data_IF_466699370018
#
_entry.id   IF_466699370018
#
_cell.length_a   1.000
_cell.length_b   1.000
_cell.length_c   1.000
_cell.angle_alpha   90.00
_cell.angle_beta   90.00
_cell.angle_gamma   90.00
#
_symmetry.space_group_name_H-M   'P 1'
#
loop_
_entity.id
_entity.type
_entity.pdbx_description
1 polymer ?
#
# COMPACT_ATOMS: atom_id res chain seq x y z
N UNK A 1 4.09 2.46 2.34
CA UNK A 1 4.95 2.80 1.97
C UNK A 1 4.40 4.33 0.56
N UNK A 2 4.95 4.50 -0.57
CA UNK A 2 4.08 5.29 -1.10
C UNK A 2 4.71 4.85 -2.70
N UNK A 3 4.26 5.71 -4.02
CA UNK A 3 4.34 4.92 -5.25
C UNK A 3 5.56 4.94 -5.77
N UNK A 4 6.82 5.72 -5.46
CA UNK A 4 8.36 5.69 -5.62
C UNK A 4 8.44 4.17 -4.59
N UNK A 5 7.75 3.54 -3.95
CA UNK A 5 8.05 2.06 -3.57
C UNK A 5 7.20 1.04 -4.32
N UNK A 6 6.13 1.21 -4.09
CA UNK A 6 4.87 0.22 -4.24
C UNK A 6 4.43 -0.04 -5.56
N UNK A 7 4.97 0.84 -6.77
CA UNK A 7 5.32 0.47 -8.09
C UNK A 7 6.82 0.79 -8.61
N UNK A 8 7.61 1.63 -8.45
CA UNK A 8 8.50 1.61 -9.15
C UNK A 8 9.94 1.07 -8.71
N UNK A 9 9.88 0.92 -7.05
CA UNK A 9 10.98 -0.12 -6.68
C UNK A 9 10.40 -1.17 -6.95
N UNK A 10 9.33 -2.08 -6.56
CA UNK A 10 8.44 -3.16 -7.41
C UNK A 10 8.70 -3.77 -8.72
N UNK A 11 8.37 -2.45 -9.61
CA UNK A 11 8.65 -2.83 -11.43
C UNK A 11 9.99 -2.97 -11.22
N UNK A 12 11.24 -1.92 -10.83
CA UNK A 12 12.56 -1.95 -11.11
C UNK A 12 12.79 -3.65 -10.66
N UNK A 13 12.60 -4.02 -9.12
CA UNK A 13 12.96 -5.58 -8.45
C UNK A 13 12.49 -6.88 -9.58
N UNK A 14 11.31 -6.40 -10.05
CA UNK A 14 10.42 -7.60 -11.01
C UNK A 14 11.62 -7.59 -12.27
N UNK A 15 12.07 -6.59 -13.00
CA UNK A 15 12.78 -6.00 -14.28
C UNK A 15 14.02 -6.85 -14.52
N UNK A 16 14.95 -6.71 -12.46
CA UNK A 16 16.13 -7.30 -12.43
C UNK A 16 15.95 -8.63 -12.35
N UNK A 17 14.35 -9.34 -12.06
CA UNK A 17 14.90 -10.71 -11.40
C UNK A 17 14.49 -11.50 -13.24
N UNK A 18 14.35 -10.32 -14.03
CA UNK A 18 14.37 -11.27 -15.40
C UNK A 18 13.07 -11.21 -16.05
N UNK A 19 11.72 -11.02 -15.42
CA UNK A 19 10.84 -10.25 -15.87
C UNK A 19 10.55 -9.37 -16.79
N UNK A 20 9.99 -9.56 -18.31
CA UNK A 20 9.63 -8.65 -18.98
C UNK A 20 8.81 -7.22 -18.66
N UNK A 21 9.12 -6.37 -19.40
CA UNK A 21 8.48 -5.54 -18.99
C UNK A 21 6.83 -5.33 -19.33
N UNK A 22 6.34 -5.75 -19.60
CA UNK A 22 4.42 -6.00 -19.14
C UNK A 22 4.10 -6.86 -18.20
N UNK A 23 4.95 -7.70 -18.02
CA UNK A 23 4.74 -8.52 -16.55
C UNK A 23 5.10 -7.95 -15.13
N UNK A 24 6.47 -7.44 -15.31
CA UNK A 24 6.79 -6.54 -14.10
C UNK A 24 5.73 -5.17 -13.70
N UNK A 25 5.37 -4.62 -14.83
CA UNK A 25 4.32 -3.17 -14.68
C UNK A 25 2.76 -4.08 -14.35
N UNK A 26 2.53 -5.18 -14.62
CA UNK A 26 1.37 -5.77 -14.42
C UNK A 26 1.10 -5.93 -12.56
N UNK A 27 2.49 -5.86 -11.95
CA UNK A 27 2.90 -6.49 -10.97
C UNK A 27 3.12 -5.25 -10.13
N UNK A 28 3.72 -4.19 -10.17
CA UNK A 28 4.19 -2.69 -9.62
C UNK A 28 2.91 -2.37 -9.60
N UNK A 29 1.76 -2.26 -10.67
CA UNK A 29 0.53 -1.60 -10.67
C UNK A 29 -0.35 -2.17 -9.46
N UNK A 30 -0.19 -3.53 -9.71
CA UNK A 30 -1.27 -4.31 -8.67
C UNK A 30 -1.01 -3.53 -7.53
N UNK A 31 0.42 -3.82 -6.90
CA UNK A 31 1.09 -3.63 -6.01
C UNK A 31 0.56 -1.84 -5.37
N UNK A 32 0.67 -0.87 -6.55
CA UNK A 32 0.20 0.54 -5.91
C UNK A 32 -1.24 0.68 -5.73
N UNK A 33 -2.05 -0.04 -7.10
CA UNK A 33 -3.22 -0.34 -6.43
C UNK A 33 -4.31 -0.99 -5.25
N UNK A 34 -3.19 -1.78 -4.69
CA UNK A 34 -3.20 -1.79 -2.91
C UNK A 34 -3.99 -0.44 -2.40
N UNK A 35 -2.88 0.44 -2.36
CA UNK A 35 -3.46 1.82 -2.17
C UNK A 35 -4.10 2.57 -2.41
N UNK A 36 -4.63 2.58 -3.78
CA UNK A 36 -5.56 3.49 -4.52
C UNK A 36 -7.32 2.87 -4.49
N UNK A 37 -7.20 1.42 -4.41
CA UNK A 37 -8.61 0.66 -4.59
C UNK A 37 -9.52 1.17 -2.80
N UNK A 38 -9.84 2.28 -3.21
CA UNK A 38 -10.52 3.07 -2.01
C UNK A 38 -12.03 3.20 -2.31
N UNK A 39 -12.46 2.27 -2.85
CA UNK A 39 -13.76 2.78 -3.24
C UNK A 39 -14.36 0.90 -2.97
N UNK A 40 -15.26 1.02 -2.07
CA UNK A 40 -16.21 -0.29 -2.54
C UNK A 40 -17.57 -0.38 -3.18
N UNK A 41 -17.45 0.12 -4.17
CA UNK A 41 -18.42 -0.04 -4.86
C UNK A 41 -19.23 -0.74 -5.39
N UNK A 42 -20.60 -0.93 -5.62
CA UNK A 42 -20.94 -2.03 -6.74
C UNK A 42 -21.65 -1.15 -7.75
N UNK A 43 -21.00 -1.76 -8.71
CA UNK A 43 -21.51 -1.25 -10.23
C UNK A 43 -22.65 -2.10 -10.76
N UNK A 44 -23.87 -1.58 -10.93
CA UNK A 44 -24.84 -2.01 -11.86
C UNK A 44 -24.53 -1.85 -13.14
N UNK A 45 -24.55 -3.10 -13.91
CA UNK A 45 -24.14 -2.93 -15.65
C UNK A 45 -25.49 -2.72 -16.29
N UNK A 46 -25.45 -2.07 -17.29
CA UNK A 46 -26.50 -2.01 -18.36
C UNK A 46 -26.65 -3.58 -19.41
N UNK A 47 -26.28 -4.04 -19.64
CA UNK A 47 -26.51 -4.96 -19.84
C UNK A 47 -26.71 -6.53 -18.78
N UNK A 48 -26.90 -6.33 -17.45
CA UNK A 48 -27.15 -6.88 -16.51
C UNK A 48 -25.71 -7.46 -15.69
N UNK A 49 -26.53 -7.97 -14.79
CA UNK A 49 -25.40 -8.31 -13.84
C UNK A 49 -24.67 -7.31 -12.88
N UNK A 50 -24.18 -7.66 -11.16
CA UNK A 50 -23.58 -6.65 -10.63
C UNK A 50 -21.94 -6.73 -10.55
N UNK A 51 -21.12 -6.15 -10.17
CA UNK A 51 -19.89 -6.22 -9.51
C UNK A 51 -19.73 -5.08 -8.32
N UNK A 52 -19.02 -5.98 -7.13
CA UNK A 52 -18.50 -5.25 -6.33
C UNK A 52 -17.06 -4.87 -6.45
N UNK A 53 -16.76 -4.32 -6.11
CA UNK A 53 -15.15 -3.62 -6.19
C UNK A 53 -14.67 -4.22 -4.42
N UNK A 54 -13.62 -4.82 -4.71
CA UNK A 54 -12.76 -5.44 -3.39
C UNK A 54 -12.04 -3.72 -2.87
N UNK A 55 -12.21 -3.54 -2.16
CA UNK A 55 -11.63 -2.33 -1.30
C UNK A 55 -10.37 -2.91 -0.45
N UNK A 56 -9.34 -2.14 -0.36
CA UNK A 56 -8.05 -3.01 0.07
C UNK A 56 -7.30 -1.84 0.94
N UNK A 57 -7.92 -0.39 0.89
CA UNK A 57 -7.50 0.73 1.26
C UNK A 57 -8.84 1.69 1.74
N UNK A 58 -8.35 2.49 2.71
CA UNK A 58 -9.78 3.12 3.28
C UNK A 58 -9.42 4.52 2.98
N UNK A 59 -10.50 5.64 2.92
CA UNK A 59 -10.63 7.30 2.98
C UNK A 59 -9.90 7.84 4.05
N UNK A 60 -9.12 8.41 4.69
CA UNK A 60 -8.75 9.50 5.50
C UNK A 60 -10.21 9.80 6.80
N UNK A 61 -10.99 10.26 6.02
CA UNK A 61 -12.05 10.99 6.23
C UNK A 61 -13.37 10.73 6.22
N UNK A 62 -13.46 9.37 6.75
CA UNK A 62 -14.59 8.71 7.36
C UNK A 62 -14.78 7.70 8.47
N UNK A 63 -16.04 7.68 9.19
CA UNK A 63 -16.39 7.37 10.99
C UNK A 63 -16.02 5.78 10.43
N UNK A 64 -15.95 4.87 9.13
CA UNK A 64 -15.49 3.49 9.09
C UNK A 64 -14.13 3.06 9.17
N UNK A 65 -13.36 4.48 9.42
CA UNK A 65 -11.82 4.10 9.65
C UNK A 65 -11.46 3.30 11.07
N UNK A 66 -12.44 3.39 12.06
CA UNK A 66 -12.63 3.10 13.24
C UNK A 66 -13.26 1.52 13.44
N UNK A 67 -13.56 1.17 12.80
CA UNK A 67 -14.47 -0.01 12.54
C UNK A 67 -13.44 -1.23 12.84
N UNK A 68 -13.95 -2.56 13.73
CA UNK A 68 -12.98 -3.74 13.54
C UNK A 68 -12.67 -4.27 12.27
N UNK A 69 -14.18 -3.91 11.80
CA UNK A 69 -13.87 -5.19 10.47
C UNK A 69 -13.11 -3.93 9.36
N UNK A 70 -12.87 -2.92 9.29
CA UNK A 70 -12.12 -2.22 8.42
C UNK A 70 -10.65 -2.66 9.32
N UNK A 71 -10.06 -2.34 10.51
CA UNK A 71 -8.68 -2.63 11.13
C UNK A 71 -8.71 -4.47 10.75
N UNK A 72 -9.24 -5.43 10.82
CA UNK A 72 -8.78 -6.79 10.11
C UNK A 72 -9.42 -7.25 8.80
N UNK A 73 -9.92 -6.57 8.22
CA UNK A 73 -9.86 -7.14 6.82
C UNK A 73 -9.49 -5.88 5.84
N UNK A 74 -9.00 -4.70 6.00
CA UNK A 74 -8.15 -3.86 5.36
C UNK A 74 -6.67 -3.38 6.11
N UNK A 75 -6.37 -2.59 7.39
CA UNK A 75 -5.16 -2.45 7.49
C UNK A 75 -4.57 -3.65 7.83
N UNK A 76 -4.82 -5.11 8.67
CA UNK A 76 -4.58 -6.37 9.24
C UNK A 76 -4.08 -7.02 8.04
N UNK A 77 -4.78 -6.73 6.49
CA UNK A 77 -4.78 -7.83 5.69
C UNK A 77 -3.78 -7.32 4.75
N UNK A 78 -3.64 -6.07 4.27
CA UNK A 78 -3.18 -5.35 3.31
C UNK A 78 -1.71 -4.57 3.76
N UNK A 79 -1.95 -4.07 5.02
CA UNK A 79 -0.95 -2.38 5.37
C UNK A 79 -0.27 -3.03 6.60
N UNK A 80 -0.54 -3.87 7.79
CA UNK A 80 0.31 -4.22 8.87
C UNK A 80 -0.09 -5.17 9.16
N UNK A 81 0.53 -6.30 7.92
CA UNK A 81 0.77 -8.04 7.97
C UNK A 81 0.94 -8.09 9.68
N UNK A 82 0.48 -8.81 10.78
CA UNK A 82 0.69 -9.50 12.02
C UNK A 82 2.24 -10.17 12.01
N UNK A 83 3.12 -9.72 13.01
CA UNK A 83 4.34 -10.72 12.76
C UNK A 83 4.19 -11.82 13.50
N UNK A 84 3.56 -11.95 14.91
CA UNK A 84 3.15 -12.95 14.82
C UNK A 84 4.28 -13.43 16.17
N UNK A 85 4.83 -11.89 16.86
CA UNK A 85 5.67 -11.78 17.73
C UNK A 85 5.25 -12.61 19.04
N UNK A 86 6.53 -13.47 19.63
CA UNK A 86 6.52 -14.06 21.00
C UNK A 86 6.57 -13.48 22.11
N UNK A 87 5.75 -12.97 22.69
CA UNK A 87 6.07 -12.19 23.93
C UNK A 87 6.23 -12.83 24.88
N UNK A 88 7.67 -13.22 25.87
CA UNK A 88 7.37 -13.95 26.85
C UNK A 88 7.39 -13.39 28.24
N UNK A 89 7.06 -12.18 28.40
CA UNK A 89 7.10 -11.32 29.35
C UNK A 89 5.76 -11.70 30.51
N UNK A 90 4.50 -12.68 29.72
CA UNK A 90 3.88 -13.07 30.70
C UNK A 90 4.56 -13.89 31.76
N UNK A 91 4.17 -14.54 32.86
CA UNK A 91 4.57 -15.72 33.62
C UNK A 91 3.80 -16.75 33.48
N UNK A 92 2.98 -16.79 32.90
CA UNK A 92 2.09 -18.24 32.15
C UNK A 92 2.48 -19.17 30.66
N UNK A 93 3.45 -17.69 30.31
CA UNK A 93 4.28 -17.73 28.77
C UNK A 93 3.00 -17.67 27.45
N UNK A 94 1.76 -16.91 27.87
CA UNK A 94 0.68 -16.78 26.82
C UNK A 94 1.32 -15.19 26.24
N UNK A 95 0.76 -15.02 25.28
CA UNK A 95 1.27 -13.80 24.31
C UNK A 95 -0.12 -12.68 24.00
N UNK A 96 -0.11 -11.77 24.68
CA UNK A 96 -1.39 -11.26 24.26
C UNK A 96 -1.86 -11.40 22.81
N UNK A 97 -2.96 -11.58 22.17
CA UNK A 97 -3.63 -11.27 20.55
C UNK A 97 -3.16 -9.79 20.16
N UNK A 98 -3.17 -8.78 20.91
CA UNK A 98 -2.90 -7.71 20.39
C UNK A 98 -0.97 -7.54 20.40
N UNK A 99 -0.36 -8.20 20.95
CA UNK A 99 1.09 -8.55 20.89
C UNK A 99 1.88 -8.67 19.42
N UNK A 100 0.74 -10.04 19.02
CA UNK A 100 0.96 -10.86 17.76
C UNK A 100 0.20 -10.20 16.69
N UNK A 101 -0.62 -9.37 16.53
CA UNK A 101 -0.84 -8.08 15.94
C UNK A 101 -0.22 -7.12 15.46
N UNK A 102 1.23 -6.75 16.02
CA UNK A 102 2.19 -6.10 15.43
C UNK A 102 2.92 -6.21 14.54
N UNK A 103 3.37 -5.15 14.08
CA UNK A 103 3.39 -5.62 12.56
C UNK A 103 4.97 -5.93 12.71
N UNK A 104 5.71 -6.91 11.90
CA UNK A 104 7.33 -7.14 12.34
C UNK A 104 7.56 -6.91 10.79
N UNK A 105 8.37 -6.84 10.04
CA UNK A 105 9.65 -7.01 8.96
C UNK A 105 9.71 -8.13 8.71
N UNK A 106 9.63 -9.03 7.73
CA UNK A 106 9.93 -9.91 7.16
C UNK A 106 9.52 -11.39 8.11
N UNK A 107 8.33 -11.04 8.85
CA UNK A 107 7.62 -12.24 9.72
C UNK A 107 7.36 -13.64 8.77
N UNK A 108 7.19 -14.67 9.60
CA UNK A 108 6.86 -16.16 8.61
C UNK A 108 5.55 -16.01 8.35
N UNK A 109 4.62 -15.21 9.14
CA UNK A 109 3.21 -14.97 8.79
C UNK A 109 3.34 -14.39 7.55
N UNK A 110 4.23 -13.06 7.11
CA UNK A 110 4.22 -12.66 5.86
C UNK A 110 4.99 -13.62 4.92
N UNK A 111 5.85 -13.79 5.00
CA UNK A 111 6.34 -14.57 4.02
C UNK A 111 5.50 -15.94 3.70
N UNK A 112 4.66 -16.52 4.37
CA UNK A 112 4.09 -17.51 4.06
C UNK A 112 2.71 -17.44 2.86
N UNK A 113 2.73 -15.91 2.80
CA UNK A 113 1.59 -15.78 1.30
C UNK A 113 1.90 -15.82 0.34
N UNK A 114 3.36 -16.17 0.29
CA UNK A 114 4.03 -16.43 -1.32
C UNK A 114 4.09 -17.45 -1.36
N UNK A 115 3.65 -18.52 -0.32
CA UNK A 115 3.16 -20.13 -0.88
C UNK A 115 1.52 -20.29 -1.74
N UNK A 116 1.26 -19.22 -0.75
CA UNK A 116 -0.32 -19.40 -1.27
C UNK A 116 -0.17 -18.54 -3.08
N UNK A 117 0.52 -17.58 -3.63
CA UNK A 117 0.25 -17.23 -4.31
C UNK A 117 1.12 -18.06 -5.87
N UNK A 118 2.36 -19.04 -4.86
CA UNK A 118 2.52 -19.97 -5.89
C UNK A 118 1.79 -21.16 -6.06
N UNK A 119 0.50 -21.70 -5.09
CA UNK A 119 -0.45 -22.36 -5.80
C UNK A 119 -1.48 -21.94 -6.69
N UNK A 120 -1.42 -20.18 -6.62
CA UNK A 120 -2.52 -20.15 -7.74
C UNK A 120 -1.32 -19.53 -9.21
N UNK A 121 -0.38 -20.08 -9.61
CA UNK A 121 0.74 -20.15 -10.61
C UNK A 121 0.18 -19.96 -12.16
N UNK A 122 -1.15 -20.87 -11.83
CA UNK A 122 -2.12 -21.15 -13.31
C UNK A 122 -3.23 -20.12 -13.66
N UNK A 123 -3.47 -19.54 -12.57
CA UNK A 123 -4.66 -18.84 -12.00
C UNK A 123 -4.29 -17.23 -13.26
N UNK A 124 -5.45 -16.59 -13.81
CA UNK A 124 -5.30 -15.72 -14.70
C UNK A 124 -4.75 -14.24 -14.23
N UNK A 125 -5.08 -14.41 -12.70
CA UNK A 125 -4.78 -13.06 -11.97
C UNK A 125 -3.49 -13.70 -11.07
N UNK A 126 -2.89 -14.55 -11.55
CA UNK A 126 -1.37 -15.20 -10.83
C UNK A 126 -0.36 -13.62 -10.40
N UNK A 127 -0.22 -12.66 -11.21
CA UNK A 127 0.53 -11.65 -11.54
C UNK A 127 0.11 -10.85 -10.93
N UNK A 128 -1.58 -9.90 -10.66
CA UNK A 128 -1.99 -9.50 -9.99
C UNK A 128 -1.89 -9.68 -8.00
N UNK A 129 -2.01 -11.34 -7.60
CA UNK A 129 -2.21 -11.70 -6.63
C UNK A 129 -0.38 -11.39 -5.85
N UNK A 130 0.62 -11.70 -7.05
CA UNK A 130 1.54 -11.23 -6.54
C UNK A 130 1.62 -10.18 -6.03
N UNK A 131 1.66 -9.21 -6.95
CA UNK A 131 1.50 -7.52 -6.63
C UNK A 131 1.03 -7.32 -5.80
N UNK A 132 0.10 -7.86 -5.01
CA UNK A 132 -0.77 -7.50 -3.29
C UNK A 132 -0.04 -8.10 -2.40
N UNK A 133 0.45 -9.26 -3.20
CA UNK A 133 1.35 -9.63 -2.19
C UNK A 133 2.72 -9.10 -1.93
N UNK A 134 3.03 -8.60 -2.40
CA UNK A 134 4.76 -7.65 -2.85
C UNK A 134 4.19 -6.24 -2.08
N UNK A 135 3.31 -5.41 -1.99
CA UNK A 135 3.00 -4.55 -1.56
C UNK A 135 2.91 -4.95 -0.03
N UNK A 136 2.00 -5.97 0.49
CA UNK A 136 1.75 -6.24 1.77
C UNK A 136 3.28 -6.56 2.73
N UNK A 137 3.57 -7.32 2.19
CA UNK A 137 5.07 -8.08 2.73
C UNK A 137 6.04 -6.31 2.48
N UNK A 138 5.95 -5.54 1.59
CA UNK A 138 6.72 -4.32 1.85
C UNK A 138 6.46 -3.14 2.78
N UNK A 139 5.46 -3.19 3.04
CA UNK A 139 4.39 -2.40 4.28
C UNK A 139 5.24 -3.02 5.57
N UNK A 140 5.40 -4.41 5.65
CA UNK A 140 6.51 -4.96 6.86
C UNK A 140 7.09 -4.12 7.38
N UNK A 141 8.38 -3.49 6.38
CA UNK A 141 9.27 -3.00 7.19
C UNK A 141 9.06 -1.28 7.35
N UNK A 142 8.20 -0.17 6.81
CA UNK A 142 7.56 0.77 6.67
C UNK A 142 6.92 0.78 7.91
N UNK A 143 5.86 -0.50 7.86
CA UNK A 143 5.15 -0.14 9.69
C UNK A 143 5.37 -0.93 10.84
N UNK A 144 6.64 -1.66 10.98
CA UNK A 144 7.15 -2.42 11.57
C UNK A 144 6.68 -1.43 13.12
N UNK A 145 6.54 -2.47 14.48
CA UNK A 145 6.23 -1.85 15.87
C UNK A 145 4.29 -1.65 15.93
N UNK A 146 3.99 -0.85 14.45
CA UNK A 146 2.65 -0.53 14.28
C UNK A 146 1.64 -1.66 14.53
N UNK A 147 0.41 -1.24 14.75
CA UNK A 147 -0.62 -2.16 14.52
C UNK A 147 -1.88 -1.63 13.95
N UNK A 148 -2.71 -2.70 12.85
CA UNK A 148 -4.17 -2.34 12.04
C UNK A 148 -4.78 -1.90 13.53
N UNK A 149 -4.85 -2.20 14.71
CA UNK A 149 -6.20 -2.57 15.62
C UNK A 149 -5.78 -0.96 16.78
N UNK A 150 -6.43 -0.14 15.60
CA UNK A 150 -6.51 1.37 16.21
C UNK A 150 -7.55 1.52 17.41
N UNK A 151 -8.35 0.48 17.92
CA UNK A 151 -8.98 0.94 18.23
C UNK A 151 -9.40 1.21 19.80
N UNK A 152 -9.55 2.44 20.39
CA UNK A 152 -9.28 2.78 21.61
C UNK A 152 -10.29 2.20 22.60
N UNK A 153 -9.49 1.22 22.44
CA UNK A 153 -9.91 0.57 24.63
C UNK A 153 -8.80 1.11 25.03
N UNK A 154 -9.75 1.65 26.47
CA UNK A 154 -9.06 2.11 27.23
C UNK A 154 -7.48 1.12 28.02
N UNK A 155 -6.28 2.08 27.49
CA UNK A 155 -4.83 1.72 28.10
C UNK A 155 -4.37 0.54 26.54
N UNK A 156 -5.43 1.30 25.47
CA UNK A 156 -4.48 0.46 24.26
C UNK A 156 -3.27 1.45 23.55
N UNK A 157 -2.01 1.26 24.08
CA UNK A 157 -0.56 2.00 23.11
C UNK A 157 0.04 1.34 22.58
N UNK A 158 -0.37 0.55 21.65
CA UNK A 158 0.29 -0.48 20.60
C UNK A 158 0.80 0.70 19.30
N UNK A 159 0.34 1.72 19.47
CA UNK A 159 0.50 2.80 18.01
C UNK A 159 0.84 4.60 18.55
N UNK A 160 1.12 3.87 19.77
CA UNK A 160 1.47 5.81 20.66
C UNK A 160 2.78 5.55 20.21
N UNK A 161 3.28 6.64 19.59
CA UNK A 161 4.63 7.15 19.21
C UNK A 161 4.45 8.69 19.92
N UNK A 162 5.08 8.86 21.37
CA UNK A 162 5.83 10.23 21.40
C UNK A 162 7.26 10.81 21.29
N UNK A 163 7.58 11.70 21.86
CA UNK A 163 8.58 12.69 21.50
C UNK A 163 9.27 12.04 20.15
N UNK A 164 8.26 12.56 19.23
CA UNK A 164 8.86 12.25 17.67
C UNK A 164 9.54 13.60 17.16
N UNK A 165 11.13 12.72 16.08
CA UNK A 165 11.67 13.62 15.96
C UNK A 165 12.65 13.59 14.97
N UNK A 166 12.58 14.27 13.68
CA UNK A 166 13.06 14.32 12.95
C UNK A 166 14.80 14.73 12.28
N UNK A 167 15.83 13.88 11.63
CA UNK A 167 16.90 14.06 11.78
C UNK A 167 16.95 15.24 10.87
N UNK A 168 17.80 16.24 11.07
CA UNK A 168 18.10 17.75 10.56
C UNK A 168 19.28 17.62 9.68
N UNK A 169 19.22 17.07 8.63
CA UNK A 169 20.95 17.32 7.50
C UNK A 169 21.61 18.74 8.09
N UNK A 170 21.07 19.71 8.21
CA UNK A 170 21.75 20.95 8.12
C UNK A 170 22.54 20.78 9.41
N UNK A 171 21.65 20.55 10.43
CA UNK A 171 22.22 20.86 11.57
C UNK A 171 22.83 19.76 12.36
N UNK A 172 23.02 18.68 11.59
CA UNK A 172 23.27 17.05 11.97
C UNK A 172 23.06 16.74 13.40
N UNK A 173 21.92 16.80 13.59
CA UNK A 173 20.44 16.39 14.79
C UNK A 173 19.27 16.31 14.70
N UNK A 174 19.03 15.71 16.19
CA UNK A 174 17.30 15.27 15.58
C UNK A 174 16.60 16.35 16.65
N UNK A 175 15.61 16.65 15.77
CA UNK A 175 15.00 18.01 15.73
C UNK A 175 13.21 17.67 16.19
N UNK A 176 12.79 18.26 17.06
CA UNK A 176 11.35 17.74 17.23
C UNK A 176 10.50 17.46 16.25
N UNK A 177 9.14 16.91 15.88
CA UNK A 177 8.60 17.06 14.55
C UNK A 177 7.44 17.77 14.83
N UNK A 178 7.53 18.69 14.11
CA UNK A 178 6.05 19.82 13.79
C UNK A 178 5.81 19.46 12.58
N UNK A 179 4.48 18.77 12.34
CA UNK A 179 3.65 18.44 10.99
C UNK A 179 3.32 19.94 10.83
N UNK A 180 3.77 20.06 9.67
CA UNK A 180 3.34 21.64 8.99
C UNK A 180 1.92 21.57 8.79
N UNK A 181 1.80 23.17 8.85
CA UNK A 181 -0.02 23.28 8.51
C UNK A 181 -0.09 23.22 7.31
N UNK A 182 0.61 23.32 6.42
CA UNK A 182 -0.18 22.84 5.03
C UNK A 182 -0.49 21.54 4.28
N UNK A 183 0.79 20.11 5.15
CA UNK A 183 0.42 19.10 4.92
C UNK A 183 -1.22 18.58 5.52
N UNK A 184 -1.88 19.01 6.68
CA UNK A 184 -2.86 18.54 6.71
C UNK A 184 -3.73 18.99 5.90
N UNK A 185 -3.76 20.36 5.43
CA UNK A 185 -4.82 20.88 4.22
C UNK A 185 -4.15 20.15 2.87
N UNK A 186 -3.38 19.71 2.63
CA UNK A 186 -2.97 19.06 1.50
C UNK A 186 -3.49 17.65 1.93
N UNK A 187 -3.44 16.99 2.92
CA UNK A 187 -4.48 15.68 2.97
C UNK A 187 -5.91 15.49 3.35
N UNK A 188 -6.50 16.69 4.12
CA UNK A 188 -7.82 17.13 4.40
C UNK A 188 -8.75 17.94 3.19
N UNK A 189 -7.90 18.40 2.50
CA UNK A 189 -8.12 19.04 0.82
C UNK A 189 -8.62 20.51 1.77
N UNK A 190 -8.33 21.73 1.21
CA UNK A 190 -8.38 23.19 1.52
C UNK A 190 -9.99 23.20 1.95
N UNK A 191 -10.33 22.85 3.47
CA UNK A 191 -11.37 23.17 3.81
C UNK A 191 -11.10 23.73 5.55
N UNK A 192 -11.00 24.62 5.13
CA UNK A 192 -10.91 25.57 6.35
C UNK A 192 -12.18 25.72 7.33
N UNK A 193 -13.13 25.53 6.78
CA UNK A 193 -14.40 24.94 7.60
C UNK A 193 -14.71 23.36 8.54
N UNK A 194 -13.96 22.54 8.17
CA UNK A 194 -14.08 21.59 8.96
C UNK A 194 -12.50 21.72 10.22
N UNK A 195 -12.05 22.54 9.95
CA UNK A 195 -10.94 22.71 11.14
C UNK A 195 -11.54 22.95 12.39
N UNK A 196 -12.31 23.77 12.51
CA UNK A 196 -12.81 23.60 13.93
C UNK A 196 -13.99 22.97 14.63
N UNK A 197 -14.30 22.13 13.41
CA UNK A 197 -15.51 20.80 14.14
C UNK A 197 -14.74 19.68 14.11
N UNK A 198 -13.33 19.20 13.63
CA UNK A 198 -12.49 18.39 13.87
C UNK A 198 -11.28 18.90 14.91
N UNK A 199 -11.15 20.06 15.05
CA UNK A 199 -10.04 20.50 16.39
C UNK A 199 -10.99 20.16 17.63
N UNK A 200 -12.53 19.97 17.28
CA UNK A 200 -13.31 19.85 18.86
C UNK A 200 -13.38 18.44 19.04
N UNK A 201 -13.16 17.57 17.80
CA UNK A 201 -13.07 15.89 18.10
C UNK A 201 -11.43 15.23 17.85
N UNK A 202 -10.61 16.36 18.49
CA UNK A 202 -9.56 16.04 18.30
C UNK A 202 -8.57 14.56 19.24
N UNK A 203 -9.31 13.99 19.62
CA UNK A 203 -9.60 12.40 20.22
C UNK A 203 -9.04 11.65 18.92
N UNK A 204 -9.31 12.01 17.73
CA UNK A 204 -9.15 11.36 16.11
C UNK A 204 -7.57 11.12 16.28
N UNK A 205 -6.73 11.73 16.75
CA UNK A 205 -4.77 12.34 16.49
C UNK A 205 -4.79 10.35 17.29
N UNK A 206 -5.19 9.57 17.76
CA UNK A 206 -4.48 8.25 17.69
C UNK A 206 -4.87 7.13 17.09
N UNK A 207 -4.82 7.36 15.73
CA UNK A 207 -5.09 6.50 14.51
C UNK A 207 -2.86 6.10 14.42
N UNK A 208 -2.53 4.89 14.25
CA UNK A 208 -1.65 4.47 14.17
C UNK A 208 -1.32 5.13 12.99
N UNK A 209 -0.15 6.01 12.71
CA UNK A 209 0.45 6.38 11.64
C UNK A 209 -0.06 7.55 11.62
N UNK A 210 -0.68 8.58 12.94
CA UNK A 210 -1.58 9.82 12.42
C UNK A 210 -0.06 10.55 13.36
N UNK A 211 0.48 9.99 14.35
CA UNK A 211 1.43 11.00 15.29
C UNK A 211 2.53 10.76 14.57
N UNK A 212 3.11 9.68 13.50
CA UNK A 212 4.10 9.83 13.23
C UNK A 212 3.83 10.77 11.61
N UNK A 213 3.15 10.57 10.90
CA UNK A 213 2.53 11.38 9.66
C UNK A 213 2.82 10.39 8.78
N UNK A 214 3.63 10.90 7.69
CA UNK A 214 4.21 10.33 6.54
C UNK A 214 5.53 9.64 6.77
N UNK A 215 6.02 10.10 7.96
CA UNK A 215 7.70 9.73 8.20
C UNK A 215 8.02 7.98 7.89
N UNK A 216 7.20 7.16 8.42
CA UNK A 216 7.83 5.85 8.10
C UNK A 216 7.29 5.48 6.33
N UNK A 217 6.41 6.38 5.59
CA UNK A 217 6.71 6.05 4.41
C UNK A 217 7.39 7.09 3.41
N UNK A 218 8.10 8.05 3.75
CA UNK A 218 9.51 8.91 3.02
C UNK A 218 10.34 8.20 3.07
N UNK A 219 11.05 7.42 2.32
CA UNK A 219 12.04 6.98 1.77
C UNK A 219 13.56 7.80 2.14
N UNK A 220 13.21 8.81 2.06
CA UNK A 220 14.43 9.86 2.70
C UNK A 220 15.01 10.06 3.95
N UNK A 221 13.93 9.59 4.63
CA UNK A 221 13.80 9.95 6.82
C UNK A 221 14.49 9.20 7.69
N UNK A 222 15.07 10.21 8.29
CA UNK A 222 15.98 9.98 9.12
C UNK A 222 14.85 10.09 10.53
N UNK A 223 14.33 9.49 11.79
CA UNK A 223 13.64 9.71 12.43
C UNK A 223 13.45 8.72 13.81
N UNK A 224 13.19 9.33 15.17
CA UNK A 224 12.87 9.05 15.92
C UNK A 224 12.14 8.73 16.99
N UNK A 225 11.51 7.86 17.82
CA UNK A 225 10.11 8.35 18.99
C UNK A 225 10.61 7.46 19.91
N UNK A 226 9.76 7.44 21.20
CA UNK A 226 9.18 6.65 21.99
C UNK A 226 8.41 5.94 21.99
N UNK A 227 8.07 4.72 21.55
CA UNK A 227 7.24 3.81 21.69
C UNK A 227 6.54 3.19 23.18
N UNK A 228 5.26 3.55 23.15
CA UNK A 228 4.95 3.63 24.60
C UNK A 228 4.25 1.91 24.95
N UNK A 229 4.01 0.91 23.81
CA UNK A 229 3.51 -0.36 23.97
C UNK A 229 4.99 -1.04 24.35
N UNK A 230 5.91 -0.56 23.66
CA UNK A 230 7.66 -1.69 24.43
C UNK A 230 8.29 -0.95 25.57
N UNK A 231 8.25 0.38 25.40
CA UNK A 231 8.56 1.47 26.34
C UNK A 231 9.88 1.81 25.83
N UNK A 232 10.01 1.62 24.78
CA UNK A 232 11.52 1.71 24.59
C UNK A 232 11.83 2.91 23.19
N UNK A 233 13.17 3.44 23.44
CA UNK A 233 13.22 4.83 22.28
C UNK A 233 13.57 4.02 20.68
N UNK A 234 13.02 4.02 19.70
CA UNK A 234 13.22 3.35 18.64
C UNK A 234 13.78 4.50 17.89
N UNK A 235 14.96 4.29 16.97
CA UNK A 235 15.40 5.14 15.58
C UNK A 235 15.16 4.17 14.51
N UNK A 236 14.54 4.88 13.06
CA UNK A 236 13.79 4.59 11.59
C UNK A 236 15.16 5.39 10.84
N UNK A 237 16.17 4.32 10.69
CA UNK A 237 16.47 5.02 9.22
C UNK A 237 16.02 4.41 7.87
N UNK A 238 14.98 5.28 7.24
CA UNK A 238 13.98 4.86 5.82
C UNK A 238 15.11 4.33 5.27
N UNK A 239 15.79 5.04 4.53
CA UNK A 239 17.29 4.43 3.42
C UNK A 239 17.35 3.07 3.65
N UNK A 240 18.06 2.52 4.72
CA UNK A 240 18.57 1.50 5.22
C UNK A 240 17.34 0.30 5.57
N UNK A 241 15.86 0.81 5.96
CA UNK A 241 14.88 -0.11 5.99
C UNK A 241 14.39 -0.82 4.40
N UNK A 242 14.53 0.42 3.71
CA UNK A 242 14.23 0.41 2.37
C UNK A 242 14.82 -0.61 1.57
N UNK A 243 15.57 -0.43 2.13
CA UNK A 243 16.79 -1.06 0.94
C UNK A 243 16.29 -2.66 1.05
N UNK A 244 16.80 -2.65 2.93
CA UNK A 244 15.78 -4.44 3.38
C UNK A 244 15.05 -5.17 3.18
N UNK A 245 13.90 -4.36 2.97
CA UNK A 245 12.64 -4.42 2.03
C UNK A 245 13.13 -4.73 0.67
N UNK A 246 13.79 -3.82 0.07
CA UNK A 246 13.55 -4.57 -1.46
C UNK A 246 15.12 -5.87 -1.70
N UNK A 247 15.64 -6.06 -0.47
CA UNK A 247 16.83 -7.24 -0.72
C UNK A 247 15.72 -8.35 -0.52
N UNK A 248 15.19 -8.52 0.64
CA UNK A 248 14.21 -9.47 0.59
C UNK A 248 12.96 -9.46 -0.29
N UNK A 249 12.24 -8.98 -0.59
CA UNK A 249 11.51 -8.88 -2.17
C UNK A 249 12.09 -9.65 -3.27
N UNK A 250 13.24 -9.17 -3.69
CA UNK A 250 14.39 -9.92 -4.92
C UNK A 250 14.71 -10.88 -4.43
N UNK A 251 14.90 -11.70 -3.18
CA UNK A 251 14.70 -13.18 -3.25
C UNK A 251 13.74 -13.50 -3.08
N UNK A 252 12.63 -12.76 -2.37
CA UNK A 252 11.14 -13.74 -2.95
C UNK A 252 11.31 -13.79 -4.40
N UNK A 253 11.60 -12.99 -4.94
CA UNK A 253 11.79 -13.20 -5.96
C UNK A 253 12.27 -13.93 -6.95
N UNK A 254 12.95 -14.09 -6.94
CA UNK A 254 13.80 -15.35 -6.87
C UNK A 254 13.98 -16.56 -6.56
N UNK A 255 13.51 -16.51 -5.53
CA UNK A 255 13.07 -18.18 -5.33
C UNK A 255 11.64 -18.53 -5.90
N UNK A 256 10.43 -17.44 -5.80
CA UNK A 256 9.48 -18.09 -6.57
C UNK A 256 9.86 -18.13 -7.94
N UNK A 257 10.47 -17.07 -8.88
CA UNK A 257 10.55 -17.47 -9.80
C UNK A 257 11.23 -18.88 -10.45
N UNK A 258 12.61 -19.21 -9.48
CA UNK A 258 13.02 -20.62 -9.40
C UNK A 258 12.42 -21.53 -9.88
N UNK A 259 11.20 -22.17 -8.94
CA UNK A 259 10.17 -22.55 -8.71
C UNK A 259 9.64 -23.47 -10.03
N UNK A 260 9.24 -24.85 -10.23
CA UNK A 260 8.78 -25.63 -11.83
C UNK A 260 7.09 -24.98 -12.09
N UNK A 261 7.38 -24.15 -13.18
CA UNK A 261 5.88 -23.86 -13.64
C UNK A 261 5.76 -22.28 -13.65
N UNK A 262 6.99 -21.61 -13.09
CA UNK A 262 6.89 -20.38 -13.22
C UNK A 262 8.34 -19.72 -13.85
N UNK A 263 9.33 -20.48 -13.98
CA UNK A 263 10.48 -19.93 -14.70
C UNK A 263 10.36 -19.40 -16.21
N UNK A 264 8.91 -20.16 -17.06
CA UNK A 264 8.61 -19.60 -17.95
C UNK A 264 8.31 -18.07 -18.13
N UNK A 265 8.10 -17.37 -17.22
CA UNK A 265 8.21 -16.03 -16.90
C UNK A 265 9.21 -15.13 -16.96
N UNK A 266 10.36 -15.81 -16.87
CA UNK A 266 12.13 -14.97 -16.96
C UNK A 266 12.44 -15.04 -18.12
N UNK A 267 12.71 -14.23 -19.48
CA UNK A 267 12.77 -13.96 -20.68
C UNK A 267 13.57 -12.98 -21.15
N UNK A 268 14.30 -12.33 -19.97
CA UNK A 268 15.03 -11.09 -19.49
C UNK A 268 16.40 -11.64 -18.77
N UNK A 269 17.81 -10.98 -18.81
CA UNK A 269 18.51 -11.16 -18.39
C UNK A 269 18.08 -11.02 -16.39
N UNK A 270 18.90 -11.81 -15.58
CA UNK A 270 18.55 -11.18 -13.94
C UNK A 270 20.12 -10.29 -13.84
N UNK A 271 19.94 -9.40 -13.18
CA UNK A 271 20.90 -8.40 -13.01
C UNK A 271 21.01 -8.49 -11.45
N UNK A 272 21.99 -9.14 -11.25
CA UNK A 272 22.61 -9.25 -9.42
C UNK A 272 22.41 -8.48 -8.89
N UNK A 273 22.06 -8.16 -7.35
CA UNK A 273 21.65 -7.19 -6.16
C UNK A 273 22.56 -6.63 -6.09
N UNK A 274 23.77 -6.93 -6.09
CA UNK A 274 25.21 -5.85 -5.86
C UNK A 274 25.36 -4.85 -6.82
N UNK A 275 24.68 -5.11 -7.99
CA UNK A 275 24.92 -4.01 -9.31
C UNK A 275 23.84 -3.32 -8.98
N UNK A 276 22.40 -3.17 -8.38
CA UNK A 276 21.45 -2.65 -8.36
C UNK A 276 20.93 -1.86 -6.61
N UNK A 277 21.97 -2.46 -5.89
CA UNK A 277 21.87 -1.79 -4.16
C UNK A 277 22.45 -0.43 -4.61
N UNK A 278 23.42 0.19 -5.15
CA UNK A 278 23.68 1.59 -5.07
C UNK A 278 22.65 2.15 -5.69
N UNK A 279 22.19 2.25 -6.78
CA UNK A 279 20.96 3.02 -7.85
C UNK A 279 19.83 3.10 -7.05
N UNK A 280 19.02 1.81 -6.05
CA UNK A 280 18.16 1.77 -5.56
C UNK A 280 18.42 2.73 -4.21
N UNK A 281 19.73 2.83 -3.44
CA UNK A 281 20.09 3.46 -2.42
C UNK A 281 20.09 4.87 -2.99
N UNK A 282 20.51 5.72 -3.95
CA UNK A 282 20.52 7.14 -4.39
C UNK A 282 19.14 7.17 -5.00
N UNK A 283 17.64 6.13 -5.05
CA UNK A 283 16.92 6.78 -5.12
C UNK A 283 15.79 6.86 -4.44
N UNK A 284 16.28 6.46 -2.88
CA UNK A 284 15.99 6.16 -1.67
C UNK A 284 16.23 7.73 -1.05
N UNK A 285 17.35 7.91 -0.82
CA UNK A 285 18.04 8.81 -0.33
C UNK A 285 17.66 10.21 -0.89
N UNK A 286 16.81 10.11 -2.08
CA UNK A 286 16.21 11.51 -2.79
C UNK A 286 15.18 11.91 -2.41
N UNK A 287 15.42 13.32 -2.08
CA UNK A 287 14.34 14.45 -0.71
C UNK A 287 13.83 14.92 -1.88
N UNK A 288 12.51 14.67 -1.80
CA UNK A 288 11.55 15.74 -2.01
C UNK A 288 10.28 15.30 -1.94
N UNK A 289 9.27 15.79 -2.90
CA UNK A 289 7.94 15.81 -3.09
C UNK A 289 7.76 14.32 -3.59
N UNK A 290 6.38 13.32 -3.34
CA UNK A 290 6.37 12.42 -3.97
C UNK A 290 6.57 12.44 -5.93
N UNK A 291 6.06 13.16 -6.25
CA UNK A 291 6.23 13.54 -7.76
C UNK A 291 7.65 13.85 -8.60
N UNK A 292 8.22 14.51 -7.40
CA UNK A 292 9.91 14.80 -7.97
C UNK A 292 10.60 13.60 -7.14
N UNK A 293 10.45 12.82 -6.17
CA UNK A 293 10.96 11.07 -6.34
C UNK A 293 10.63 10.26 -7.10
N UNK A 294 9.17 10.29 -8.12
CA UNK A 294 8.64 9.66 -8.86
C UNK A 294 9.27 9.80 -10.12
N UNK A 295 9.64 11.45 -10.79
CA UNK A 295 10.96 11.73 -11.44
C UNK A 295 12.14 10.85 -11.21
N UNK A 296 12.14 11.07 -10.28
CA UNK A 296 13.94 10.56 -10.06
C UNK A 296 14.16 8.78 -10.60
N UNK A 297 13.06 8.17 -10.20
CA UNK A 297 12.91 6.42 -10.12
C UNK A 297 12.62 6.65 -11.89
N UNK A 298 11.55 7.80 -12.64
CA UNK A 298 11.69 7.04 -14.09
C UNK A 298 12.94 7.71 -14.74
N UNK A 299 13.83 8.44 -14.24
CA UNK A 299 15.24 8.97 -14.91
C UNK A 299 16.00 7.70 -14.40
N UNK A 300 16.33 7.63 -13.48
CA UNK A 300 17.02 6.23 -13.12
C UNK A 300 16.95 5.03 -14.23
N UNK A 301 15.29 4.52 -14.67
CA UNK A 301 14.94 4.32 -15.56
C UNK A 301 15.57 3.62 -16.70
N UNK A 302 15.08 5.65 -17.12
CA UNK A 302 15.54 5.08 -18.65
C UNK A 302 16.51 5.76 -18.87
N UNK A 303 17.82 6.09 -17.97
CA UNK A 303 18.73 6.27 -17.87
C UNK A 303 19.92 4.78 -18.06
N UNK A 304 19.00 3.69 -17.58
CA UNK A 304 19.70 2.39 -17.62
C UNK A 304 20.37 1.77 -16.38
N UNK A 305 20.17 3.41 -15.23
CA UNK A 305 21.14 2.78 -13.62
C UNK A 305 20.61 1.40 -13.65
N UNK A 306 20.01 0.96 -13.61
CA UNK A 306 19.56 -0.65 -13.35
C UNK A 306 19.81 -2.04 -13.90
N UNK A 307 20.55 -1.64 -15.10
CA UNK A 307 21.19 -2.12 -15.87
C UNK A 307 20.30 -2.96 -17.08
N UNK A 308 18.82 -2.33 -17.40
CA UNK A 308 18.28 -2.54 -18.07
C UNK A 308 16.98 -0.95 -18.76
N UNK A 309 16.85 -0.44 -19.97
CA UNK A 309 15.83 0.06 -20.49
C UNK A 309 14.68 -0.38 -20.77
N UNK A 310 13.83 1.00 -20.91
CA UNK A 310 12.13 0.81 -21.45
C UNK A 310 12.65 1.30 -23.01
N UNK A 311 13.42 1.77 -23.66
CA UNK A 311 13.33 2.46 -25.20
C UNK A 311 13.11 1.39 -26.07
N UNK A 312 11.67 1.85 -26.51
CA UNK A 312 11.46 1.30 -27.97
C UNK A 312 9.24 1.72 -28.06
N UNK A 313 8.39 2.00 -27.35
CA UNK A 313 7.70 2.05 -27.53
C UNK A 313 6.45 3.83 -27.30
N UNK A 314 5.65 4.25 -28.13
CA UNK A 314 5.10 5.42 -27.89
C UNK A 314 3.30 4.81 -26.63
N UNK A 315 3.61 3.79 -26.04
CA UNK A 315 2.37 2.97 -26.13
C UNK A 315 2.67 2.93 -24.92
N UNK A 316 4.23 2.55 -24.00
CA UNK A 316 4.40 1.69 -22.83
C UNK A 316 4.55 3.28 -21.96
N UNK A 317 4.28 3.93 -21.70
CA UNK A 317 4.82 4.86 -20.67
C UNK A 317 4.59 4.26 -18.88
N UNK A 318 5.87 4.17 -18.45
CA UNK A 318 6.17 4.00 -16.91
C UNK A 318 4.78 4.74 -15.79
N UNK A 319 4.74 5.73 -16.27
CA UNK A 319 3.50 5.90 -15.94
C UNK A 319 2.52 5.16 -14.75
N UNK A 320 2.18 5.75 -13.68
CA UNK A 320 1.14 4.97 -13.00
C UNK A 320 -0.14 5.99 -12.88
N UNK A 321 -1.14 5.66 -13.92
CA UNK A 321 -2.54 6.72 -13.63
C UNK A 321 -3.41 4.92 -12.70
N UNK A 322 -3.81 5.79 -11.28
CA UNK A 322 -5.11 4.84 -10.54
C UNK A 322 -6.33 4.73 -11.42
N UNK A 323 -6.46 5.36 -12.46
CA UNK A 323 -7.26 4.77 -13.34
C UNK A 323 -7.57 4.91 -14.43
N UNK A 324 -6.36 4.10 -14.90
CA UNK A 324 -5.91 3.20 -16.28
C UNK A 324 -6.61 2.19 -16.48
N UNK A 325 -7.00 1.06 -15.63
CA UNK A 325 -7.53 -0.26 -15.35
C UNK A 325 -8.85 0.04 -15.30
N UNK A 326 -9.39 1.14 -14.18
CA UNK A 326 -11.00 1.17 -14.72
C UNK A 326 -11.17 1.24 -15.90
N UNK A 327 -10.62 2.83 -16.47
CA UNK A 327 -10.84 3.32 -17.79
C UNK A 327 -11.17 2.28 -18.84
N UNK A 328 -9.77 1.31 -18.51
CA UNK A 328 -10.02 0.42 -19.42
C UNK A 328 -10.89 -0.92 -19.64
N UNK A 329 -11.74 -0.89 -18.31
CA UNK A 329 -12.48 -2.21 -18.26
C UNK A 329 -13.92 -1.77 -17.96
N UNK A 330 -14.25 -0.57 -18.12
CA UNK A 330 -15.71 -0.10 -17.87
C UNK A 330 -15.82 1.38 -18.24
N UNK A 331 -16.96 1.21 -18.76
CA UNK A 331 -17.47 3.07 -19.79
C UNK A 331 -18.83 3.22 -18.91
N UNK A 332 -18.21 4.48 -18.50
CA UNK A 332 -19.37 5.39 -17.17
C UNK A 332 -20.56 6.31 -18.51
N UNK A 333 -21.31 5.39 -18.54
CA UNK A 333 -22.53 6.38 -19.24
C UNK A 333 -22.92 7.57 -18.13
N UNK A 334 -22.66 8.92 -18.79
CA UNK A 334 -23.14 10.14 -18.03
C UNK A 334 -24.74 10.08 -18.13
N UNK A 335 -25.52 10.35 -16.83
CA UNK A 335 -26.56 10.61 -16.99
C UNK A 335 -27.04 11.82 -17.58
N UNK A 336 -27.67 12.40 -18.79
CA UNK A 336 -28.66 13.22 -19.15
C UNK A 336 -29.39 13.95 -17.99
N UNK A 337 -28.50 14.89 -17.29
CA UNK A 337 -29.03 15.37 -16.02
C UNK A 337 -29.29 16.96 -17.36
N UNK A 338 -31.12 17.10 -17.42
CA UNK A 338 -31.40 18.31 -17.77
C UNK A 338 -30.84 18.82 -15.73
N UNK A 339 -30.48 20.24 -16.28
CA UNK A 339 -30.05 21.26 -14.92
C UNK A 339 -28.89 21.16 -14.51
N UNK A 340 -27.68 22.33 -14.74
CA UNK A 340 -26.69 22.19 -13.84
C UNK A 340 -27.24 22.87 -12.19
N UNK A 341 -26.98 21.33 -11.52
CA UNK A 341 -27.45 21.88 -9.93
C UNK A 341 -26.12 22.71 -9.49
N UNK A 342 -26.28 23.38 -8.65
CA UNK A 342 -25.05 23.83 -8.24
C UNK A 342 -24.47 23.41 -7.18
N UNK A 343 -25.42 22.18 -6.41
CA UNK A 343 -24.65 20.89 -5.53
C UNK A 343 -23.89 20.08 -6.19
N UNK A 344 -23.89 20.03 -7.91
CA UNK A 344 -22.52 18.61 -8.05
C UNK A 344 -21.08 19.72 -7.78
N UNK A 345 -20.75 21.07 -8.05
CA UNK A 345 -19.41 21.74 -7.55
C UNK A 345 -19.17 21.67 -5.89
N UNK A 346 -19.83 21.74 -5.32
CA UNK A 346 -19.68 21.42 -4.33
C UNK A 346 -18.98 19.66 -3.54
N UNK A 347 -19.53 18.87 -4.17
CA UNK A 347 -19.24 17.46 -4.23
C UNK A 347 -17.88 16.90 -4.65
N UNK A 348 -17.59 17.90 -5.80
CA UNK A 348 -16.32 18.12 -6.49
C UNK A 348 -15.19 18.40 -5.71
N UNK A 349 -15.39 19.77 -4.65
CA UNK A 349 -14.23 19.98 -4.27
C UNK A 349 -14.58 19.51 -2.95
N UNK A 350 -14.79 18.41 -2.21
CA UNK A 350 -14.78 17.88 -1.52
C UNK A 350 -14.14 16.07 -1.57
N UNK A 351 -14.44 15.24 -2.62
CA UNK A 351 -14.51 14.11 -2.78
C UNK A 351 -13.49 14.02 -4.46
N UNK A 352 -13.25 14.22 -4.71
CA UNK A 352 -11.92 14.56 -6.61
C UNK A 352 -13.34 13.83 -7.59
N UNK A 353 -14.68 13.83 -7.16
CA UNK A 353 -15.71 13.12 -8.15
C UNK A 353 -17.13 13.83 -7.11
N UNK A 354 -18.21 14.00 -8.57
CA UNK A 354 -19.46 14.80 -7.84
C UNK A 354 -19.93 13.02 -7.35
N UNK A 355 -19.56 12.73 -5.95
CA UNK A 355 -20.57 11.17 -5.49
C UNK A 355 -21.53 12.23 -4.98
N UNK A 356 -22.92 12.12 -5.54
CA UNK A 356 -24.20 12.45 -5.00
C UNK A 356 -24.83 10.93 -5.01
N UNK A 357 -24.96 10.22 -3.39
CA UNK A 357 -25.76 9.39 -3.12
C UNK A 357 -27.40 8.83 -4.21
N UNK A 358 -27.98 10.37 -4.82
CA UNK A 358 -29.02 10.08 -5.07
C UNK A 358 -28.62 9.83 -7.00
N UNK A 359 -27.46 9.96 -7.70
CA UNK A 359 -27.33 9.99 -8.77
C UNK A 359 -26.87 8.12 -9.16
N UNK A 360 -27.71 7.35 -9.03
CA UNK A 360 -26.78 6.19 -9.37
C UNK A 360 -26.38 6.03 -10.94
N UNK A 361 -24.88 6.47 -11.50
CA UNK A 361 -24.37 6.07 -12.15
C UNK A 361 -24.38 4.93 -13.19
N UNK A 362 -24.90 4.69 -14.49
CA UNK A 362 -25.04 3.44 -15.06
C UNK A 362 -23.79 3.17 -15.78
N UNK A 363 -23.07 1.92 -15.39
CA UNK A 363 -22.14 1.06 -16.33
C UNK A 363 -22.43 0.39 -17.00
N UNK A 364 -21.10 0.23 -18.04
CA UNK A 364 -21.43 -0.64 -19.18
C UNK A 364 -20.18 -1.30 -19.40
N UNK A 365 -20.09 -2.44 -19.56
CA UNK A 365 -18.77 -3.28 -19.53
C UNK A 365 -18.15 -3.70 -21.34
N UNK A 366 -17.04 -3.31 -20.74
CA UNK A 366 -16.24 -2.83 -22.32
C UNK A 366 -15.48 -4.79 -22.58
N UNK A 367 -15.44 -4.63 -24.14
CA UNK A 367 -15.03 -6.08 -24.27
C UNK A 367 -13.36 -6.29 -23.62
N UNK A 368 -13.63 -7.32 -23.36
CA UNK A 368 -12.96 -8.18 -22.58
C UNK A 368 -12.53 -8.01 -21.36
N UNK A 369 -13.82 -7.06 -20.35
CA UNK A 369 -13.56 -7.22 -18.92
C UNK A 369 -13.72 -8.14 -18.18
N UNK A 370 -13.77 -9.10 -18.53
CA UNK A 370 -13.14 -10.78 -17.33
C UNK A 370 -12.07 -10.74 -17.79
N UNK A 371 -11.61 -10.49 -18.35
CA UNK A 371 -9.97 -10.60 -18.68
C UNK A 371 -8.41 -9.86 -18.36
N UNK A 372 -9.43 -8.22 -18.29
CA UNK A 372 -9.28 -6.71 -18.07
C UNK A 372 -8.24 -6.85 -16.32
N UNK A 373 -7.62 -6.19 -16.66
CA UNK A 373 -6.21 -6.16 -14.84
C UNK A 373 -7.31 -5.58 -13.77
N UNK A 374 -7.98 -4.74 -14.61
CA UNK A 374 -8.91 -4.22 -13.19
C UNK A 374 -9.97 -5.08 -12.58
N UNK A 375 -10.35 -6.27 -13.48
CA UNK A 375 -11.44 -7.33 -13.14
C UNK A 375 -10.47 -8.36 -12.20
N UNK A 376 -9.39 -8.64 -12.92
CA UNK A 376 -8.36 -9.59 -12.06
C UNK A 376 -7.58 -9.08 -10.78
N UNK A 377 -7.25 -7.87 -11.06
CA UNK A 377 -6.89 -6.95 -9.33
C UNK A 377 -7.90 -7.50 -8.28
N UNK A 378 -9.34 -7.15 -8.44
CA UNK A 378 -9.91 -7.44 -7.23
C UNK A 378 -10.55 -8.45 -7.13
N UNK A 379 -10.73 -9.45 -8.28
CA UNK A 379 -10.86 -10.99 -7.73
C UNK A 379 -9.72 -11.62 -7.07
N UNK A 380 -8.57 -11.12 -7.36
CA UNK A 380 -7.31 -11.23 -6.85
C UNK A 380 -7.28 -11.20 -4.99
N UNK A 381 -7.27 -9.48 -5.16
CA UNK A 381 -7.82 -8.91 -3.49
C UNK A 381 -8.39 -9.44 -3.04
N UNK A 382 -9.78 -10.26 -3.31
CA UNK A 382 -10.94 -10.78 -2.78
C UNK A 382 -9.97 -12.44 -2.18
N UNK A 383 -9.51 -12.85 -2.73
CA UNK A 383 -8.75 -14.12 -2.90
C UNK A 383 -7.95 -14.40 -1.99
N UNK A 384 -7.24 -12.92 -1.87
CA UNK A 384 -6.08 -12.83 -0.84
C UNK A 384 -6.37 -12.43 -0.01
N UNK A 385 -7.84 -11.87 0.85
CA UNK A 385 -8.36 -11.20 1.55
C UNK A 385 -8.93 -12.28 2.73
N UNK A 386 -9.58 -13.45 1.54
CA UNK A 386 -10.09 -14.46 1.86
C UNK A 386 -9.13 -15.57 2.96
N UNK A 387 -8.40 -15.63 1.71
CA UNK A 387 -7.19 -16.57 2.50
C UNK A 387 -6.28 -16.02 3.76
N UNK A 388 -6.53 -14.73 3.46
CA UNK A 388 -4.96 -13.86 5.23
C UNK A 388 -6.37 -14.47 5.94
N UNK A 389 -7.21 -13.84 6.54
CA UNK A 389 -8.35 -13.87 7.70
C UNK A 389 -8.47 -15.38 7.76
N UNK A 390 -9.17 -15.88 6.78
CA UNK A 390 -9.84 -17.40 7.26
C UNK A 390 -9.26 -18.64 7.28
N UNK A 391 -7.76 -18.66 6.61
CA UNK A 391 -6.49 -19.53 6.93
C UNK A 391 -5.17 -19.26 6.87
N UNK A 392 -4.95 -18.41 6.89
CA UNK A 392 -3.16 -17.99 7.58
C UNK A 392 -3.51 -17.53 9.06
N UNK A 393 -4.10 -16.21 9.10
CA UNK A 393 -4.18 -16.42 10.64
C UNK A 393 -4.66 -16.89 11.23
N UNK A 394 -5.73 -17.95 10.65
CA UNK A 394 -5.94 -19.05 11.73
C UNK A 394 -5.27 -19.81 12.03
N UNK A 395 -4.16 -20.44 10.94
CA UNK A 395 -2.86 -21.11 11.46
C UNK A 395 -1.80 -20.70 12.22
N UNK A 396 -1.64 -19.86 12.67
CA UNK A 396 -0.73 -18.95 13.76
C UNK A 396 -2.11 -19.07 15.06
N UNK A 397 -3.18 -19.05 15.32
CA UNK A 397 -4.34 -18.93 16.13
C UNK A 397 -4.59 -17.58 16.82
N UNK A 398 -4.48 -16.78 15.45
CA UNK A 398 -5.25 -15.60 14.92
C UNK A 398 -6.13 -15.69 14.54
N UNK A 399 -7.51 -15.69 15.47
CA UNK A 399 -8.84 -15.75 14.77
C UNK A 399 -9.57 -14.01 14.44
N UNK A 400 -10.09 -13.81 13.40
CA UNK A 400 -10.15 -12.54 12.65
C UNK A 400 -11.11 -11.93 11.93
N UNK A 401 -12.26 -13.36 11.95
CA UNK A 401 -13.24 -13.35 10.60
C UNK A 401 -14.26 -13.79 10.97
#
# INVERSE_FOLDING_TARGET
MQEDFHFYTTYVLCRCNGLPHDKAKIIAYSSQQVDDAKYGHELEFKEGGRFQQQMTAHKYVHPNILNLKTQYEIYGTFHFIPGNRQDRRNPDGSVPFRHRMLCTANSEVSQEVFEHVYQQKKEPDFLHSLGIALHAYADTWAHQDFSALFKFEKGNKMNDANHVKVWNKTDQCFVPYEPGETTFDQVCGRMQRLKNYLLNKFELMKMGHCQVYTLPDEPHRKWKYYHRYSYQHLERDNVGIYLEASNAIYGQLQDLFSRQGLRHHITKPIIDWKDIKEPLHECFSYEGTLEKRNNNWIKAIETGEFGFTILNRPLDSLEYDRKEWFDAAVEIEPKKSRLFDKKRFNCFLLYGRPYHPSLKETYSRKDGFLSSDWKLFHDAARKYKDFFIHKLLQKYGMICG
#
